data_IF_333296367502
#
_entry.id   IF_333296367502
#
_cell.length_a   1.000
_cell.length_b   1.000
_cell.length_c   1.000
_cell.angle_alpha   90.00
_cell.angle_beta   90.00
_cell.angle_gamma   90.00
#
_symmetry.space_group_name_H-M   'P 1'
#
loop_
_entity.id
_entity.type
_entity.pdbx_description
1 polymer ?
#
# COMPACT_ATOMS: atom_id res chain seq x y z
N UNK A 1 14.90 -43.00 -57.80
CA UNK A 1 13.90 -42.05 -57.77
C UNK A 1 13.61 -41.90 -55.97
N UNK A 2 13.99 -41.06 -55.24
CA UNK A 2 14.35 -40.95 -53.86
C UNK A 2 13.22 -39.91 -53.67
N UNK A 3 12.14 -40.16 -52.62
CA UNK A 3 11.55 -39.46 -52.14
C UNK A 3 11.67 -39.01 -50.73
N UNK A 4 12.32 -38.01 -50.86
CA UNK A 4 12.83 -37.35 -49.39
C UNK A 4 11.47 -37.03 -48.37
N UNK A 5 11.36 -37.02 -47.32
CA UNK A 5 10.41 -37.21 -46.36
C UNK A 5 10.70 -35.48 -45.79
N UNK A 6 10.59 -34.33 -45.95
CA UNK A 6 10.37 -33.19 -45.26
C UNK A 6 9.52 -33.18 -44.53
N UNK A 7 9.86 -33.76 -42.96
CA UNK A 7 9.28 -33.56 -42.03
C UNK A 7 8.88 -31.59 -41.54
N UNK A 8 8.06 -31.08 -41.77
CA UNK A 8 7.66 -30.03 -41.12
C UNK A 8 8.18 -29.61 -39.68
N UNK A 9 9.15 -29.16 -39.30
CA UNK A 9 9.30 -28.30 -38.38
C UNK A 9 8.74 -27.31 -37.86
N UNK A 10 7.35 -26.97 -38.06
CA UNK A 10 6.28 -25.59 -37.82
C UNK A 10 5.75 -25.52 -36.45
N UNK A 11 5.56 -27.25 -35.90
CA UNK A 11 4.84 -27.63 -34.50
C UNK A 11 5.22 -27.31 -33.25
N UNK A 12 6.42 -27.29 -32.92
CA UNK A 12 6.48 -26.97 -31.81
C UNK A 12 7.01 -25.53 -31.14
N UNK A 13 7.33 -24.28 -31.83
CA UNK A 13 7.22 -22.95 -31.04
C UNK A 13 6.12 -22.72 -30.82
N UNK A 14 4.95 -22.39 -31.57
CA UNK A 14 3.45 -21.95 -31.09
C UNK A 14 3.57 -22.77 -29.94
N UNK A 15 3.42 -23.97 -29.60
CA UNK A 15 2.87 -24.65 -28.21
C UNK A 15 3.82 -24.24 -27.34
N UNK A 16 4.95 -23.92 -27.21
CA UNK A 16 6.15 -23.71 -25.92
C UNK A 16 5.77 -22.21 -25.61
N UNK A 17 5.21 -21.19 -26.96
CA UNK A 17 4.78 -19.90 -26.40
C UNK A 17 3.55 -19.82 -26.17
N UNK A 18 2.78 -20.19 -26.02
CA UNK A 18 1.38 -20.62 -26.05
C UNK A 18 1.68 -21.21 -24.39
N UNK A 19 2.59 -22.10 -24.22
CA UNK A 19 2.37 -22.88 -22.75
C UNK A 19 3.21 -21.14 -21.96
N UNK A 20 4.11 -20.70 -22.50
CA UNK A 20 4.66 -19.26 -21.43
C UNK A 20 3.77 -18.55 -20.84
N UNK A 21 2.59 -18.30 -22.04
CA UNK A 21 2.05 -17.36 -22.18
C UNK A 21 0.75 -17.59 -20.86
N UNK A 22 0.45 -18.55 -20.82
CA UNK A 22 -0.65 -19.40 -20.24
C UNK A 22 -0.11 -19.74 -18.68
N UNK A 23 1.03 -19.92 -18.56
CA UNK A 23 2.18 -19.78 -16.94
C UNK A 23 2.18 -18.33 -16.39
N UNK A 24 2.15 -17.42 -17.52
CA UNK A 24 2.02 -16.08 -16.99
C UNK A 24 0.62 -15.82 -16.60
N UNK A 25 -0.53 -16.24 -17.57
CA UNK A 25 -1.30 -15.98 -17.04
C UNK A 25 -2.21 -16.36 -15.86
N UNK A 26 -1.46 -17.42 -15.35
CA UNK A 26 -1.98 -18.24 -14.16
C UNK A 26 -1.11 -18.42 -13.05
N UNK A 27 0.48 -17.37 -13.35
CA UNK A 27 0.42 -17.06 -12.16
C UNK A 27 0.28 -15.64 -11.82
N UNK A 28 -0.59 -14.65 -12.89
CA UNK A 28 -0.97 -13.62 -12.46
C UNK A 28 -2.42 -13.43 -12.10
N UNK A 29 -3.17 -14.49 -12.28
CA UNK A 29 -4.39 -14.99 -11.75
C UNK A 29 -5.15 -14.67 -10.21
N UNK A 30 -3.78 -14.85 -9.52
CA UNK A 30 -4.15 -15.02 -7.97
C UNK A 30 -4.10 -13.70 -7.65
N UNK A 31 -2.89 -12.73 -8.29
CA UNK A 31 -2.51 -10.91 -8.29
C UNK A 31 -4.02 -10.44 -8.82
N UNK A 32 -4.43 -10.58 -10.10
CA UNK A 32 -5.84 -10.41 -10.28
C UNK A 32 -7.03 -10.75 -9.38
N UNK A 33 -7.02 -11.48 -8.81
CA UNK A 33 -8.34 -11.62 -7.93
C UNK A 33 -7.79 -11.73 -6.54
N UNK A 34 -6.49 -11.09 -5.95
CA UNK A 34 -6.53 -10.62 -4.78
C UNK A 34 -7.42 -9.17 -4.62
N UNK A 35 -8.14 -9.12 -3.39
CA UNK A 35 -8.61 -8.22 -3.15
C UNK A 35 -7.62 -6.95 -3.04
N UNK A 36 -8.07 -6.10 -4.18
CA UNK A 36 -7.19 -4.87 -4.44
C UNK A 36 -7.76 -4.06 -3.34
N UNK A 37 -6.89 -2.91 -2.51
CA UNK A 37 -6.37 -2.15 -2.04
C UNK A 37 -7.83 -0.86 -2.56
N UNK A 38 -8.71 -1.15 -2.00
CA UNK A 38 -9.58 0.25 -2.75
C UNK A 38 -9.14 1.75 -2.36
N UNK A 39 -9.19 2.73 -2.70
CA UNK A 39 -8.47 4.01 -2.22
C UNK A 39 -9.35 4.56 -1.11
N UNK A 40 -11.04 4.18 -1.30
CA UNK A 40 -11.35 4.84 0.39
C UNK A 40 -10.83 3.50 1.24
N UNK A 41 -10.41 2.46 1.51
CA UNK A 41 -9.96 1.93 2.30
C UNK A 41 -8.51 2.32 2.92
N UNK A 42 -7.44 2.38 1.45
CA UNK A 42 -6.52 3.37 1.57
C UNK A 42 -6.29 4.45 2.71
N UNK A 43 -7.42 5.13 2.51
CA UNK A 43 -7.86 6.63 3.22
C UNK A 43 -7.69 6.28 4.26
N UNK A 44 -9.19 5.83 4.87
CA UNK A 44 -9.38 5.54 5.96
C UNK A 44 -8.50 4.87 6.81
N UNK A 45 -7.22 4.02 6.33
CA UNK A 45 -5.99 3.49 6.90
C UNK A 45 -5.50 4.11 7.41
N UNK A 46 -4.75 5.29 6.52
CA UNK A 46 -4.20 6.13 6.28
C UNK A 46 -4.28 7.09 7.42
N UNK A 47 -5.35 7.75 7.32
CA UNK A 47 -5.95 8.63 8.47
C UNK A 47 -5.68 7.66 9.50
N UNK A 48 -6.12 6.71 10.18
CA UNK A 48 -6.20 5.96 11.21
C UNK A 48 -4.83 6.03 12.04
N UNK A 49 -3.62 5.36 10.33
CA UNK A 49 -2.29 5.93 10.98
C UNK A 49 -1.87 7.38 12.00
N UNK A 50 -2.32 8.41 10.86
CA UNK A 50 -2.00 9.42 11.14
C UNK A 50 -2.11 9.85 12.11
N UNK A 51 -3.46 9.91 13.12
CA UNK A 51 -4.45 9.38 14.30
C UNK A 51 -3.38 9.01 15.90
N UNK A 52 -2.89 7.75 15.16
CA UNK A 52 -2.16 6.59 16.44
C UNK A 52 -0.76 7.36 16.40
N UNK A 53 -0.41 7.69 15.11
CA UNK A 53 0.94 8.66 14.94
C UNK A 53 1.06 10.20 16.05
N UNK A 54 -0.18 10.63 16.26
CA UNK A 54 0.12 12.16 16.46
C UNK A 54 -0.50 11.72 18.05
N UNK A 55 -1.60 10.95 18.80
CA UNK A 55 -1.26 10.38 19.63
C UNK A 55 -0.39 9.58 20.02
N UNK A 56 0.81 9.20 19.73
CA UNK A 56 1.92 8.06 19.99
C UNK A 56 2.81 9.14 20.28
N UNK A 57 3.21 10.51 19.54
CA UNK A 57 3.41 11.81 19.50
C UNK A 57 3.76 12.42 21.18
N UNK A 58 2.34 13.13 21.31
CA UNK A 58 1.66 13.29 22.18
C UNK A 58 1.43 12.93 23.75
N UNK A 59 1.84 11.33 23.86
CA UNK A 59 2.18 10.81 24.66
C UNK A 59 3.67 10.72 25.23
N UNK A 60 4.21 10.79 23.73
CA UNK A 60 5.93 10.48 24.13
C UNK A 60 5.99 11.93 24.88
N UNK A 61 5.58 13.22 24.54
CA UNK A 61 5.71 14.57 25.45
C UNK A 61 5.48 14.56 26.44
N UNK A 62 4.32 14.10 26.81
CA UNK A 62 3.76 14.02 28.06
C UNK A 62 4.54 13.46 29.57
N UNK A 63 5.28 11.91 29.16
CA UNK A 63 6.31 11.22 29.54
C UNK A 63 7.71 12.31 29.80
N UNK A 64 7.90 13.21 28.42
CA UNK A 64 8.96 13.74 28.79
C UNK A 64 8.94 14.96 29.17
N UNK A 65 7.64 15.79 29.58
CA UNK A 65 7.44 16.68 30.72
C UNK A 65 6.77 15.89 32.24
N UNK A 66 7.08 15.01 31.80
CA UNK A 66 7.04 14.11 33.63
C UNK A 66 5.79 14.08 34.46
N UNK A 67 4.43 14.17 32.64
CA UNK A 67 3.40 14.59 32.92
C UNK A 67 2.43 12.94 33.01
N UNK A 68 1.36 12.28 33.87
CA UNK A 68 1.02 11.64 33.73
C UNK A 68 -0.66 11.35 32.51
N UNK A 69 -0.54 12.30 33.05
CA UNK A 69 -2.10 12.93 31.88
C UNK A 69 -2.18 14.48 31.49
N UNK A 70 -2.81 14.79 30.52
CA UNK A 70 -2.96 15.95 29.89
C UNK A 70 -3.69 16.83 30.25
N UNK A 71 -3.24 17.86 30.73
CA UNK A 71 -4.07 19.03 30.86
C UNK A 71 -5.43 19.81 30.10
N UNK A 72 -6.27 20.13 30.69
CA UNK A 72 -7.13 20.48 29.55
C UNK A 72 -6.84 21.48 28.34
N UNK A 73 -6.07 22.34 28.72
CA UNK A 73 -5.36 23.27 27.51
C UNK A 73 -4.29 21.86 26.62
N UNK A 74 -3.92 21.47 27.19
CA UNK A 74 -3.46 20.17 26.26
C UNK A 74 -3.80 19.27 25.31
N UNK A 75 -5.18 18.98 26.14
CA UNK A 75 -5.80 18.05 25.61
C UNK A 75 -6.98 18.57 24.75
N UNK A 76 -7.48 19.88 24.39
CA UNK A 76 -7.93 20.40 23.67
C UNK A 76 -7.22 20.73 22.60
N UNK A 77 -5.58 20.75 22.59
CA UNK A 77 -4.95 21.08 21.27
C UNK A 77 -4.73 19.81 20.50
N UNK A 78 -4.41 18.71 21.41
CA UNK A 78 -4.74 17.37 20.89
C UNK A 78 -6.06 17.19 20.14
N UNK A 79 -7.05 17.46 20.49
CA UNK A 79 -8.41 17.11 19.96
C UNK A 79 -8.44 18.13 18.58
N UNK A 80 -7.97 19.57 18.86
CA UNK A 80 -7.73 20.23 17.44
C UNK A 80 -6.80 19.61 16.70
N UNK A 81 -5.61 19.19 16.51
CA UNK A 81 -4.78 18.45 15.55
C UNK A 81 -5.51 17.19 15.11
N UNK A 82 -6.45 16.09 16.03
CA UNK A 82 -6.88 14.81 15.69
C UNK A 82 -8.27 15.80 14.58
N UNK A 83 -8.89 16.45 15.00
CA UNK A 83 -9.56 16.52 14.28
C UNK A 83 -9.60 17.70 12.77
N UNK A 84 -7.98 18.14 12.80
CA UNK A 84 -7.53 18.27 11.50
C UNK A 84 -7.63 17.38 10.54
N UNK A 85 -6.68 16.13 11.38
CA UNK A 85 -6.48 14.71 10.52
C UNK A 85 -7.46 14.48 10.12
N UNK A 86 -9.12 14.56 10.62
CA UNK A 86 -10.37 14.27 10.25
C UNK A 86 -10.82 14.97 9.15
N UNK A 87 -10.10 16.27 8.83
CA UNK A 87 -10.61 17.33 7.77
C UNK A 87 -9.96 17.59 6.99
N UNK A 88 -8.64 16.76 6.92
CA UNK A 88 -7.53 16.37 5.36
C UNK A 88 -8.18 15.70 4.60
N UNK A 89 -8.41 16.59 3.24
CA UNK A 89 -8.12 16.38 1.61
C UNK A 89 -7.65 15.28 1.13
N UNK A 90 -8.03 14.05 0.40
CA UNK A 90 -7.13 13.35 -0.13
C UNK A 90 -7.21 13.68 -1.63
N UNK A 91 -6.66 14.70 -2.22
CA UNK A 91 -6.86 14.85 -3.61
C UNK A 91 -6.78 13.76 -4.53
N UNK A 92 -5.14 12.97 -4.36
CA UNK A 92 -5.37 11.96 -5.45
C UNK A 92 -4.67 10.70 -4.25
N UNK A 93 -4.69 9.50 -5.07
CA UNK A 93 -4.20 8.42 -4.15
C UNK A 93 -4.21 7.71 -5.55
N UNK A 94 -2.72 7.14 -5.61
CA UNK A 94 -2.24 6.28 -6.08
C UNK A 94 -1.72 4.91 -5.75
N UNK A 95 -1.91 3.84 -5.79
CA UNK A 95 -1.91 2.27 -5.60
C UNK A 95 -1.12 1.83 -6.20
N UNK A 96 -0.24 1.38 -5.58
CA UNK A 96 0.53 -0.10 -6.46
C UNK A 96 1.25 -1.30 -5.61
N UNK A 97 1.53 -2.47 -6.26
CA UNK A 97 2.27 -3.42 -5.35
C UNK A 97 3.42 -3.36 -4.80
N UNK A 98 3.80 -3.94 -3.71
CA UNK A 98 5.31 -3.81 -3.72
C UNK A 98 6.10 -5.09 -3.79
N UNK A 99 6.99 -5.27 -4.54
CA UNK A 99 7.48 -6.35 -5.42
C UNK A 99 8.42 -7.45 -4.49
N UNK A 100 8.59 -6.61 -3.41
CA UNK A 100 9.95 -7.46 -2.21
C UNK A 100 8.81 -7.90 -1.29
N UNK A 101 7.74 -8.63 -1.40
CA UNK A 101 7.16 -9.36 -0.43
C UNK A 101 7.89 -10.70 -0.24
N UNK A 102 8.33 -11.37 0.48
CA UNK A 102 8.96 -12.50 0.96
C UNK A 102 8.15 -13.48 -0.14
N UNK A 103 8.53 -14.32 -0.71
CA UNK A 103 7.58 -15.42 -1.66
C UNK A 103 6.72 -16.34 -0.37
N UNK A 104 7.43 -16.70 0.71
CA UNK A 104 6.66 -17.37 1.87
C UNK A 104 5.78 -16.56 2.62
N UNK A 105 5.54 -15.50 2.37
CA UNK A 105 4.63 -14.44 3.47
C UNK A 105 3.69 -14.63 2.86
N UNK A 106 1.82 -14.80 3.16
CA UNK A 106 0.97 -14.32 3.12
C UNK A 106 0.67 -13.10 3.06
N UNK A 107 1.38 -12.47 3.53
CA UNK A 107 1.51 -10.88 3.71
C UNK A 107 1.57 -10.20 2.22
N UNK A 108 0.38 -9.49 1.96
CA UNK A 108 0.51 -8.53 0.65
C UNK A 108 0.75 -7.07 1.33
N UNK A 109 1.79 -6.23 0.50
CA UNK A 109 2.10 -5.08 0.92
C UNK A 109 1.95 -4.17 -0.30
N UNK A 110 1.12 -3.24 -0.06
CA UNK A 110 0.39 -2.02 -1.33
C UNK A 110 1.74 -0.97 -1.33
N UNK A 111 1.55 -0.45 -1.69
CA UNK A 111 2.42 0.91 -2.02
C UNK A 111 1.26 2.11 -1.88
N UNK A 112 1.17 3.32 -1.32
CA UNK A 112 0.12 3.92 -1.69
C UNK A 112 1.18 5.58 -1.54
N UNK A 113 0.63 5.96 -2.81
CA UNK A 113 1.11 7.80 -2.67
C UNK A 113 0.05 8.62 -2.35
N UNK A 114 -0.12 9.22 -1.86
CA UNK A 114 -1.26 9.79 -1.05
C UNK A 114 -0.89 11.65 -1.69
N UNK A 115 -1.33 12.06 -2.15
CA UNK A 115 -1.58 14.11 -2.07
C UNK A 115 -2.55 14.37 -0.87
N UNK A 116 -2.28 14.69 -0.33
CA UNK A 116 -2.99 15.29 1.13
C UNK A 116 -2.85 16.83 0.60
N UNK A 117 -3.99 17.59 1.51
CA UNK A 117 -3.83 18.98 1.50
C UNK A 117 -4.72 18.82 2.50
N UNK A 118 -3.66 20.15 3.11
CA UNK A 118 -3.93 20.32 4.74
C UNK A 118 -5.08 21.86 5.00
N UNK A 119 -5.22 22.04 5.98
CA UNK A 119 -6.09 23.55 6.26
C UNK A 119 -5.55 24.75 5.46
N UNK A 120 -4.06 24.63 5.28
CA UNK A 120 -3.79 25.70 4.52
C UNK A 120 -3.51 25.69 2.72
N UNK A 121 -4.45 24.86 2.74
CA UNK A 121 -4.70 24.70 1.28
C UNK A 121 -2.96 24.40 0.62
N UNK A 122 -2.16 23.96 1.60
CA UNK A 122 -1.21 22.94 1.26
C UNK A 122 -1.65 21.54 0.42
N UNK A 123 -0.57 21.14 -0.77
CA UNK A 123 -0.73 19.71 -0.77
C UNK A 123 0.61 19.52 -0.52
N UNK A 124 0.83 18.25 0.40
CA UNK A 124 1.71 17.70 0.53
C UNK A 124 1.64 15.59 -0.49
N UNK A 125 2.85 15.78 -0.68
CA UNK A 125 2.80 13.98 -1.28
C UNK A 125 3.49 13.38 -0.35
N UNK A 126 3.09 12.64 0.32
CA UNK A 126 3.83 10.95 1.33
C UNK A 126 3.06 9.80 0.85
N UNK A 127 3.80 9.01 1.30
CA UNK A 127 3.83 7.52 0.70
C UNK A 127 3.81 6.76 2.03
N UNK A 128 2.72 5.75 1.68
CA UNK A 128 2.84 4.75 2.69
C UNK A 128 2.51 3.19 2.09
N UNK A 129 3.23 2.07 3.12
CA UNK A 129 2.98 0.73 2.92
C UNK A 129 2.00 0.42 3.69
N UNK A 130 1.16 -0.52 3.21
CA UNK A 130 -0.41 -0.99 3.63
C UNK A 130 -0.37 -2.15 3.89
N UNK A 131 -0.20 -3.19 4.74
CA UNK A 131 0.24 -4.81 5.19
C UNK A 131 -1.28 -5.48 5.23
N UNK A 132 -1.61 -6.52 4.55
CA UNK A 132 -2.56 -6.96 4.85
C UNK A 132 -1.97 -8.77 5.03
N UNK A 133 -2.32 -8.81 6.10
CA UNK A 133 -2.00 -10.47 6.77
C UNK A 133 -3.05 -11.11 6.27
N UNK A 134 -2.85 -12.23 5.55
CA UNK A 134 -4.21 -12.83 5.18
C UNK A 134 -5.13 -12.53 4.65
N UNK A 135 -5.24 -13.24 2.99
CA UNK A 135 -6.70 -12.60 2.40
C UNK A 135 -8.07 -11.68 3.06
N UNK A 136 -8.39 -11.78 4.29
CA UNK A 136 -9.57 -11.50 5.21
C UNK A 136 -9.15 -9.95 5.68
N UNK A 137 -9.52 -8.85 4.69
CA UNK A 137 -10.17 -7.78 4.93
C UNK A 137 -9.10 -6.54 5.86
N UNK A 138 -8.38 -6.92 6.92
CA UNK A 138 -8.03 -6.16 8.04
C UNK A 138 -6.08 -5.50 7.45
N UNK A 139 -6.38 -4.56 6.91
CA UNK A 139 -4.89 -3.63 6.94
C UNK A 139 -4.28 -3.69 8.37
N UNK A 140 -3.32 -4.62 9.18
CA UNK A 140 -2.94 -4.43 10.03
C UNK A 140 -2.00 -3.50 10.21
N UNK A 141 -1.16 -3.00 9.39
CA UNK A 141 -0.17 -2.01 9.83
C UNK A 141 -0.17 -0.62 8.33
N UNK A 142 0.21 -0.24 8.63
CA UNK A 142 0.26 0.98 7.82
C UNK A 142 1.92 2.05 8.52
N UNK A 143 2.43 2.00 7.66
CA UNK A 143 3.48 3.04 7.77
C UNK A 143 3.85 3.81 6.47
N UNK A 144 4.51 4.92 7.30
CA UNK A 144 4.75 6.38 6.53
C UNK A 144 6.43 5.83 5.62
N UNK A 145 6.73 5.93 4.49
CA UNK A 145 8.05 5.68 4.10
C UNK A 145 8.56 6.98 2.95
N UNK A 146 9.57 7.17 2.52
CA UNK A 146 10.11 7.93 1.27
C UNK A 146 9.77 7.40 0.18
N UNK A 147 10.09 8.57 -0.84
CA UNK A 147 9.61 8.65 -1.95
C UNK A 147 10.42 7.01 -2.69
N UNK A 148 11.65 6.89 -2.18
CA UNK A 148 12.32 5.65 -2.74
C UNK A 148 11.59 4.17 -2.53
N UNK A 149 10.84 4.22 -1.53
CA UNK A 149 10.26 2.51 -1.56
C UNK A 149 8.57 2.83 -2.65
N UNK A 150 8.78 3.90 -3.12
CA UNK A 150 7.72 4.12 -4.30
C UNK A 150 8.19 3.43 -5.84
N UNK A 151 9.33 3.80 -5.74
CA UNK A 151 9.65 3.35 -7.55
C UNK A 151 10.66 1.80 -7.31
N UNK A 152 10.07 1.11 -6.10
CA UNK A 152 10.01 -0.46 -5.87
C UNK A 152 9.13 -0.96 -5.99
N UNK A 153 8.04 -0.25 -6.58
CA UNK A 153 6.43 -1.00 -6.78
C UNK A 153 5.71 -0.69 -8.09
N UNK A 154 5.00 -1.20 -8.44
CA UNK A 154 4.36 -1.22 -10.08
C UNK A 154 2.63 -1.17 -9.22
#
# INVERSE_FOLDING_TARGET
MDSNIILSRKGIAASGIAGLVLLFAIFSLPNLLAASLSQEQAEKWIRYYLKQHAMGRNMQQLKADGQSSADYKTASKWEKELNRIDRMEFVSIEIRHFLVAPPTSSTRIYMVKAVIRGADKKESTRYFSLSAQNNFFDFFWVNEHSRWKWFLSF
#
